data_IF_248615704929
#
_entry.id   IF_248615704929
#
_cell.length_a   1.000
_cell.length_b   1.000
_cell.length_c   1.000
_cell.angle_alpha   90.00
_cell.angle_beta   90.00
_cell.angle_gamma   90.00
#
_symmetry.space_group_name_H-M   'P 1'
#
loop_
_entity.id
_entity.type
_entity.pdbx_description
1 polymer ?
#
# COMPACT_ATOMS: atom_id res chain seq x y z
N UNK A 1 28.75 11.61 28.89
CA UNK A 1 27.35 13.43 28.26
C UNK A 1 26.16 13.03 28.64
N UNK A 2 25.22 13.16 29.34
CA UNK A 2 24.22 13.03 29.65
C UNK A 2 23.15 13.45 28.23
N UNK A 3 21.84 12.09 28.88
CA UNK A 3 20.41 11.49 27.55
C UNK A 3 19.82 13.23 27.10
N UNK A 4 19.81 13.98 26.54
CA UNK A 4 19.13 14.53 25.70
C UNK A 4 17.64 14.63 25.50
N UNK A 5 17.50 13.28 25.63
CA UNK A 5 15.69 13.33 25.51
C UNK A 5 15.43 13.50 23.96
N UNK A 6 15.96 12.99 23.10
CA UNK A 6 15.72 13.80 21.64
C UNK A 6 15.82 12.43 20.64
N UNK A 7 15.10 12.44 19.46
CA UNK A 7 15.13 11.47 18.28
C UNK A 7 15.23 12.17 17.36
N UNK A 8 16.16 11.67 16.21
CA UNK A 8 15.70 12.20 14.75
C UNK A 8 15.31 10.94 13.64
N UNK A 9 14.25 11.37 13.53
CA UNK A 9 13.41 10.46 12.08
C UNK A 9 14.18 11.20 10.59
N UNK A 10 14.70 10.07 10.35
CA UNK A 10 15.48 10.01 8.91
C UNK A 10 14.93 9.66 7.79
N UNK A 11 14.19 10.41 6.51
CA UNK A 11 14.08 10.17 5.53
C UNK A 11 14.50 10.23 3.97
N UNK A 12 14.87 9.79 3.23
CA UNK A 12 15.48 10.85 1.85
C UNK A 12 14.04 10.55 0.72
N UNK A 13 13.29 11.04 1.29
CA UNK A 13 11.78 10.92 0.49
C UNK A 13 10.98 11.81 1.12
N UNK A 14 9.59 11.69 0.17
CA UNK A 14 8.44 12.88 0.61
C UNK A 14 7.77 12.47 2.33
N UNK A 15 7.73 12.92 2.98
CA UNK A 15 7.37 12.31 4.42
C UNK A 15 5.83 12.11 4.55
N UNK A 16 4.95 13.01 3.61
CA UNK A 16 3.59 12.60 3.59
C UNK A 16 3.35 11.41 2.87
N UNK A 17 4.32 10.79 2.52
CA UNK A 17 4.19 9.38 1.86
C UNK A 17 5.12 8.46 2.31
N UNK A 18 5.20 8.67 3.44
CA UNK A 18 6.25 7.90 4.05
C UNK A 18 5.46 7.63 5.68
N UNK A 19 4.15 6.58 5.73
CA UNK A 19 3.37 6.76 6.95
C UNK A 19 4.05 5.59 8.38
N UNK A 20 4.63 4.80 8.01
CA UNK A 20 5.55 4.35 8.92
C UNK A 20 6.53 4.96 9.86
N UNK A 21 7.29 6.31 8.86
CA UNK A 21 8.07 7.25 9.86
C UNK A 21 7.56 8.17 10.87
N UNK A 22 6.05 8.34 9.86
CA UNK A 22 5.42 9.29 11.02
C UNK A 22 4.73 8.48 12.18
N UNK A 23 4.22 7.36 11.83
CA UNK A 23 4.15 6.10 13.34
C UNK A 23 5.39 6.28 13.81
N UNK A 24 6.65 5.89 13.75
CA UNK A 24 7.77 6.55 14.52
C UNK A 24 7.93 7.61 15.59
N UNK A 25 7.51 8.68 14.91
CA UNK A 25 7.74 10.10 15.63
C UNK A 25 6.39 10.05 16.48
N UNK A 26 5.58 9.44 16.13
CA UNK A 26 4.19 9.46 17.23
C UNK A 26 4.44 8.69 19.06
N UNK A 27 4.51 8.00 18.89
CA UNK A 27 5.16 6.53 19.66
C UNK A 27 6.78 7.93 20.19
N UNK A 28 7.16 7.87 19.39
CA UNK A 28 8.89 8.70 20.20
C UNK A 28 8.48 9.77 21.14
N UNK A 29 7.54 10.90 20.72
CA UNK A 29 6.65 11.65 21.17
C UNK A 29 5.90 11.52 22.42
N UNK A 30 4.91 10.36 22.21
CA UNK A 30 4.13 9.95 22.94
C UNK A 30 4.84 8.59 24.42
N UNK A 31 5.17 7.83 23.90
CA UNK A 31 5.55 7.03 24.82
C UNK A 31 7.06 6.77 24.95
N UNK A 32 7.83 7.47 24.46
CA UNK A 32 9.17 7.36 25.11
C UNK A 32 9.32 9.14 25.29
N UNK A 33 8.43 9.44 25.27
CA UNK A 33 8.54 10.95 26.06
C UNK A 33 9.96 12.05 25.60
N UNK A 34 9.75 11.75 24.22
CA UNK A 34 11.06 12.35 23.42
C UNK A 34 10.85 13.14 22.52
N UNK A 35 11.90 14.49 22.76
CA UNK A 35 11.35 15.71 21.41
C UNK A 35 12.06 14.64 19.95
N UNK A 36 11.35 15.10 19.01
CA UNK A 36 11.34 14.23 17.81
C UNK A 36 11.87 15.06 16.42
N UNK A 37 12.79 14.88 15.81
CA UNK A 37 13.18 15.97 14.62
C UNK A 37 12.58 15.05 13.23
N UNK A 38 12.02 15.25 12.64
CA UNK A 38 11.59 14.26 11.12
C UNK A 38 12.62 15.50 10.48
N UNK A 39 13.49 14.90 10.08
CA UNK A 39 14.38 15.03 8.47
C UNK A 39 13.61 14.63 6.91
N UNK A 40 13.29 14.88 6.49
CA UNK A 40 12.70 14.46 5.30
C UNK A 40 12.23 15.71 4.20
N UNK A 41 12.07 15.17 2.61
CA UNK A 41 11.22 15.81 1.61
C UNK A 41 10.14 16.83 2.09
N UNK A 42 9.64 17.78 1.86
CA UNK A 42 7.99 18.06 1.70
C UNK A 42 7.71 17.66 0.29
N UNK A 43 6.07 17.71 0.63
CA UNK A 43 5.36 17.70 -0.95
C UNK A 43 4.10 17.33 -0.50
N UNK A 44 3.97 16.05 -0.46
CA UNK A 44 2.36 15.75 0.59
C UNK A 44 2.35 16.09 1.86
N UNK A 45 1.24 16.33 2.18
CA UNK A 45 0.89 16.82 3.67
C UNK A 45 0.98 15.42 4.60
N UNK A 46 1.66 15.62 5.60
CA UNK A 46 1.69 14.65 6.78
C UNK A 46 0.44 14.31 7.83
N UNK A 47 0.69 13.31 8.24
CA UNK A 47 -0.64 13.04 8.96
C UNK A 47 -1.07 14.32 9.89
N UNK A 48 -2.44 14.83 9.99
CA UNK A 48 -2.35 16.17 11.53
C UNK A 48 -1.76 15.47 12.47
N UNK A 49 -2.29 14.53 13.18
CA UNK A 49 -1.88 14.39 14.55
C UNK A 49 -0.04 14.72 14.30
N UNK A 50 0.62 14.35 13.20
CA UNK A 50 2.52 14.66 13.41
C UNK A 50 2.07 16.44 13.30
N UNK A 51 1.52 16.78 12.42
CA UNK A 51 1.60 18.18 12.35
C UNK A 51 0.83 19.45 13.63
N UNK A 52 0.45 18.80 14.05
CA UNK A 52 -0.59 19.24 15.38
C UNK A 52 0.56 18.92 16.71
N UNK A 53 1.66 17.95 16.83
CA UNK A 53 1.72 17.30 18.06
C UNK A 53 3.43 18.59 18.32
N UNK A 54 3.04 18.92 19.77
CA UNK A 54 4.38 19.88 20.14
C UNK A 54 5.42 19.70 20.09
N UNK A 55 6.29 18.68 20.16
CA UNK A 55 7.66 18.03 20.62
C UNK A 55 7.02 17.56 19.10
N UNK A 56 7.24 17.07 17.96
CA UNK A 56 7.69 17.00 16.58
C UNK A 56 7.78 17.93 15.85
N UNK A 57 9.07 18.17 15.17
CA UNK A 57 9.18 19.23 14.51
C UNK A 57 10.06 18.73 13.14
N UNK A 58 9.52 19.18 11.75
CA UNK A 58 9.76 18.75 10.84
C UNK A 58 10.28 19.60 9.96
N UNK A 59 11.75 19.23 9.52
CA UNK A 59 12.76 20.06 8.92
C UNK A 59 12.54 19.03 6.97
N UNK A 60 12.36 20.47 6.55
CA UNK A 60 11.56 20.19 5.10
C UNK A 60 12.98 20.01 4.21
N UNK A 61 13.74 19.31 4.00
CA UNK A 61 15.32 19.34 2.94
C UNK A 61 14.55 19.85 1.51
N UNK A 62 15.54 20.49 0.79
CA UNK A 62 15.35 21.12 -0.73
C UNK A 62 15.45 19.50 -1.33
N UNK A 63 14.46 19.61 -1.85
CA UNK A 63 14.72 18.22 -3.10
C UNK A 63 15.59 18.62 -4.33
N UNK A 64 16.26 17.66 -5.40
CA UNK A 64 17.34 17.71 -5.87
C UNK A 64 16.57 18.27 -6.92
N UNK A 65 17.26 19.58 -8.00
CA UNK A 65 16.28 20.33 -8.94
C UNK A 65 15.53 19.75 -10.06
N UNK A 66 14.64 20.01 -10.73
CA UNK A 66 14.16 19.31 -12.35
C UNK A 66 15.32 20.36 -13.16
N UNK A 67 15.91 19.34 -13.88
CA UNK A 67 16.65 20.10 -15.12
C UNK A 67 15.42 20.02 -16.27
N UNK A 68 15.68 21.36 -17.44
CA UNK A 68 14.83 21.18 -18.48
C UNK A 68 15.53 20.02 -19.49
N UNK A 69 14.40 19.56 -20.35
CA UNK A 69 15.17 18.54 -21.26
C UNK A 69 16.49 19.10 -22.07
N UNK A 70 16.50 20.16 -22.41
CA UNK A 70 17.62 20.76 -22.83
C UNK A 70 18.90 20.24 -22.67
N UNK A 71 18.74 20.48 -21.50
CA UNK A 71 20.39 19.70 -20.92
C UNK A 71 20.28 18.00 -20.27
N UNK A 72 20.08 17.56 -21.36
CA UNK A 72 19.60 15.80 -21.54
C UNK A 72 21.20 15.19 -22.13
N UNK A 73 21.75 15.90 -22.46
CA UNK A 73 23.18 16.10 -23.01
C UNK A 73 24.02 15.21 -21.55
N UNK A 74 23.97 16.41 -20.66
CA UNK A 74 24.55 16.12 -19.42
C UNK A 74 23.89 15.21 -18.25
N UNK A 75 22.83 14.22 -18.68
CA UNK A 75 22.03 13.63 -17.72
C UNK A 75 22.86 12.48 -17.17
N UNK A 76 24.05 12.13 -17.59
CA UNK A 76 24.98 10.76 -17.06
C UNK A 76 25.37 11.54 -15.65
N UNK A 77 26.52 13.49 -15.94
CA UNK A 77 26.78 14.15 -14.63
C UNK A 77 26.46 14.03 -13.63
N UNK A 78 24.96 14.65 -14.37
CA UNK A 78 23.76 14.98 -13.24
C UNK A 78 23.14 13.94 -12.32
N UNK A 79 23.20 12.61 -12.86
CA UNK A 79 23.01 11.38 -12.20
C UNK A 79 23.97 11.24 -11.10
N UNK A 80 25.68 11.22 -11.50
CA UNK A 80 26.48 11.00 -10.81
C UNK A 80 26.77 12.02 -9.29
N UNK A 81 26.04 13.73 -9.40
CA UNK A 81 25.96 14.16 -8.70
C UNK A 81 25.25 14.43 -7.72
N UNK A 82 23.92 13.91 -8.32
CA UNK A 82 22.52 13.42 -7.08
C UNK A 82 22.72 12.96 -6.13
N UNK A 83 23.32 11.75 -5.47
CA UNK A 83 23.77 11.08 -4.91
C UNK A 83 24.33 12.01 -3.63
N UNK A 84 25.89 12.93 -4.05
CA UNK A 84 26.72 13.99 -3.68
C UNK A 84 25.87 15.28 -3.09
N UNK A 85 25.21 15.67 -3.80
CA UNK A 85 24.12 16.47 -3.43
C UNK A 85 23.42 16.56 -2.27
N UNK A 86 22.61 14.95 -2.18
CA UNK A 86 21.73 14.93 -1.15
C UNK A 86 22.75 14.27 -0.28
N UNK A 87 24.05 13.61 -0.57
CA UNK A 87 24.52 13.56 1.16
C UNK A 87 24.66 14.72 1.66
N UNK A 88 25.46 15.60 1.10
CA UNK A 88 25.82 17.10 1.65
C UNK A 88 24.74 17.76 2.41
N UNK A 89 23.26 17.84 1.39
CA UNK A 89 22.53 18.43 2.30
C UNK A 89 21.78 17.46 3.82
N UNK A 90 21.57 16.13 3.61
CA UNK A 90 20.97 15.78 4.53
C UNK A 90 22.19 15.43 5.87
N UNK A 91 23.57 15.38 5.28
CA UNK A 91 24.84 15.90 6.54
C UNK A 91 24.58 17.16 7.22
N UNK A 92 24.51 18.41 6.28
CA UNK A 92 24.38 19.39 6.82
C UNK A 92 22.86 19.76 7.84
N UNK A 93 21.89 18.87 7.20
CA UNK A 93 20.87 19.20 8.09
C UNK A 93 20.90 18.41 9.88
N UNK A 94 21.31 17.34 9.37
CA UNK A 94 21.72 16.30 10.41
C UNK A 94 22.81 16.47 11.44
N UNK A 95 23.78 17.05 11.23
CA UNK A 95 24.67 18.03 11.73
C UNK A 95 25.05 19.35 12.25
N UNK A 96 23.90 20.50 11.41
CA UNK A 96 23.95 21.56 11.53
C UNK A 96 22.48 22.34 11.84
N UNK A 97 21.56 21.99 11.21
CA UNK A 97 20.14 22.11 11.19
C UNK A 97 19.30 22.04 12.67
N UNK A 98 19.57 20.76 12.69
CA UNK A 98 18.81 20.06 13.72
C UNK A 98 19.93 20.41 15.30
N UNK A 99 19.03 20.00 16.64
CA UNK A 99 19.67 19.77 17.80
C UNK A 99 20.09 18.73 17.69
N UNK A 100 21.34 18.20 18.33
CA UNK A 100 21.95 16.72 18.70
C UNK A 100 20.99 15.89 18.85
N UNK A 101 20.48 14.77 18.48
CA UNK A 101 19.49 14.34 18.46
C UNK A 101 20.37 12.81 19.91
N UNK A 102 19.67 12.02 20.83
CA UNK A 102 20.47 10.69 21.00
C UNK A 102 20.83 9.33 20.05
N UNK A 103 19.57 9.57 19.08
CA UNK A 103 19.78 8.51 18.26
C UNK A 103 18.65 8.87 17.11
N UNK A 104 19.29 8.58 15.73
CA UNK A 104 18.71 8.94 14.42
C UNK A 104 17.98 7.38 13.92
N UNK A 105 16.99 7.29 13.91
CA UNK A 105 15.65 6.34 13.19
C UNK A 105 15.81 6.19 11.56
N UNK A 106 16.36 5.61 10.69
CA UNK A 106 16.63 5.84 9.33
C UNK A 106 15.72 5.57 8.64
N UNK A 107 15.28 5.08 7.77
CA UNK A 107 13.90 4.76 6.42
C UNK A 107 15.01 4.16 5.81
N UNK A 108 15.19 2.63 5.55
CA UNK A 108 16.08 1.88 4.19
C UNK A 108 15.14 1.03 3.69
N UNK A 109 14.93 1.86 1.93
CA UNK A 109 15.37 2.69 1.38
C UNK A 109 15.42 4.28 1.33
N UNK A 110 15.71 5.16 0.32
CA UNK A 110 17.56 4.43 -0.14
C UNK A 110 18.33 4.44 0.68
N UNK A 111 19.13 3.60 0.55
CA UNK A 111 20.39 3.15 1.00
C UNK A 111 21.71 4.46 1.00
N UNK A 112 21.75 4.53 -0.13
CA UNK A 112 22.93 5.58 -0.93
C UNK A 112 22.18 6.64 -1.37
N UNK A 113 22.65 7.81 -0.91
CA UNK A 113 23.04 8.46 0.52
C UNK A 113 23.28 8.06 1.59
N UNK A 114 21.68 8.04 2.09
CA UNK A 114 21.19 8.09 3.44
C UNK A 114 21.39 7.42 4.16
N UNK A 115 22.22 6.11 4.03
CA UNK A 115 22.61 5.40 5.53
C UNK A 115 24.23 5.48 5.82
N UNK A 116 25.33 6.05 4.27
CA UNK A 116 26.38 6.69 4.90
C UNK A 116 26.30 8.27 5.45
N UNK A 117 25.29 9.53 4.86
CA UNK A 117 25.25 10.32 5.99
C UNK A 117 24.88 10.40 6.71
N UNK A 118 24.12 9.08 7.44
CA UNK A 118 23.59 8.70 9.07
C UNK A 118 24.60 8.43 10.24
N UNK A 119 25.47 7.69 9.25
CA UNK A 119 26.45 6.97 9.93
C UNK A 119 27.45 8.07 10.20
N UNK A 120 27.75 8.98 9.13
CA UNK A 120 28.80 10.14 9.73
C UNK A 120 28.28 10.90 11.10
N UNK A 121 26.53 11.15 10.54
CA UNK A 121 26.05 12.08 11.33
C UNK A 121 26.74 11.60 12.82
N UNK A 122 25.44 10.49 13.10
CA UNK A 122 26.33 9.33 14.00
C UNK A 122 27.06 9.83 14.92
N UNK A 123 28.47 9.82 14.24
CA UNK A 123 29.93 9.80 14.47
C UNK A 123 30.07 11.30 15.36
N UNK A 124 29.95 12.34 14.49
CA UNK A 124 30.13 13.46 14.51
C UNK A 124 29.25 14.45 15.93
N UNK A 125 27.90 13.20 16.13
CA UNK A 125 27.38 13.87 16.90
C UNK A 125 27.37 13.44 18.34
N UNK A 126 27.97 11.67 18.34
CA UNK A 126 28.25 11.03 19.10
C UNK A 126 26.53 10.47 19.85
N UNK A 127 26.27 10.13 18.47
CA UNK A 127 24.16 9.75 18.51
C UNK A 127 23.90 7.86 18.54
N UNK A 128 23.54 7.03 18.60
CA UNK A 128 23.18 5.89 17.72
C UNK A 128 22.44 6.22 16.49
N UNK A 129 22.41 5.25 15.69
CA UNK A 129 21.92 5.05 14.64
C UNK A 129 20.78 3.75 14.82
N UNK A 130 19.62 3.40 14.46
CA UNK A 130 19.43 2.29 14.25
C UNK A 130 18.44 2.12 12.69
N UNK A 131 18.52 1.23 12.06
CA UNK A 131 18.21 1.17 10.46
C UNK A 131 16.58 0.38 10.46
N UNK A 132 15.67 1.01 9.70
CA UNK A 132 14.71 0.79 9.63
C UNK A 132 14.17 0.23 8.40
N UNK A 133 14.59 -1.20 7.89
CA UNK A 133 14.43 -2.01 6.93
C UNK A 133 13.55 -2.22 6.73
N UNK A 134 12.92 -1.48 4.94
CA UNK A 134 11.61 -1.51 4.34
C UNK A 134 11.80 -2.06 3.00
N UNK A 135 12.46 -2.30 2.86
CA UNK A 135 13.46 -2.89 1.49
C UNK A 135 14.73 -3.03 1.44
N UNK A 136 15.06 -3.79 0.12
CA UNK A 136 16.41 -3.16 0.02
C UNK A 136 16.69 -2.36 -1.49
N UNK A 137 17.85 -1.19 -1.18
CA UNK A 137 17.73 -0.37 -2.01
C UNK A 137 18.57 -1.10 -3.40
N UNK A 138 19.24 -2.13 -3.42
CA UNK A 138 20.27 -2.47 -4.15
C UNK A 138 19.20 -3.73 -5.24
N UNK A 139 17.79 -3.61 -4.46
CA UNK A 139 16.92 -4.89 -5.55
C UNK A 139 16.14 -4.03 -5.96
N UNK A 140 15.46 -2.70 -5.70
CA UNK A 140 15.04 -1.83 -6.36
C UNK A 140 15.96 -1.33 -7.77
N UNK A 141 17.09 -1.00 -7.11
CA UNK A 141 18.45 -0.62 -8.35
C UNK A 141 18.08 -1.44 -9.57
N UNK A 142 17.91 -2.98 -8.83
CA UNK A 142 18.75 -3.97 -10.01
C UNK A 142 17.18 -4.06 -10.95
N UNK A 143 15.98 -3.65 -10.94
CA UNK A 143 14.47 -3.59 -11.66
C UNK A 143 14.93 -2.61 -12.53
N UNK A 144 15.59 -1.35 -12.78
CA UNK A 144 16.13 -0.51 -13.34
C UNK A 144 17.71 -0.63 -14.30
N UNK A 145 18.74 -1.46 -13.78
CA UNK A 145 19.98 -1.50 -14.05
C UNK A 145 20.55 -2.56 -14.27
N UNK A 146 19.31 -3.98 -14.20
CA UNK A 146 19.52 -5.45 -14.09
C UNK A 146 20.41 -5.83 -12.64
N UNK A 147 19.86 -7.21 -12.35
CA UNK A 147 20.58 -7.82 -11.60
C UNK A 147 22.20 -7.89 -12.01
N UNK A 148 22.76 -7.99 -12.93
CA UNK A 148 24.39 -8.31 -13.12
C UNK A 148 24.95 -7.11 -13.19
N UNK A 149 24.45 -6.06 -12.93
CA UNK A 149 25.18 -4.88 -13.29
C UNK A 149 26.24 -4.73 -11.66
N UNK A 150 27.16 -4.00 -12.22
CA UNK A 150 28.50 -3.37 -11.63
C UNK A 150 28.24 -2.41 -10.21
N UNK A 151 27.03 -1.48 -10.77
CA UNK A 151 26.47 -0.51 -9.67
C UNK A 151 25.48 -1.32 -8.54
N UNK A 152 24.56 -2.14 -9.02
CA UNK A 152 23.94 -3.16 -8.04
C UNK A 152 24.47 -3.99 -7.10
N UNK A 153 25.65 -4.52 -7.48
CA UNK A 153 26.79 -4.97 -6.48
C UNK A 153 27.47 -4.27 -5.89
N UNK A 154 27.59 -2.98 -6.32
CA UNK A 154 28.71 -2.04 -5.74
C UNK A 154 27.37 -1.91 -4.37
N UNK A 155 26.29 -1.33 -4.99
CA UNK A 155 25.36 -0.38 -4.27
C UNK A 155 24.57 -1.67 -2.86
N UNK A 156 24.66 -2.85 -3.21
CA UNK A 156 24.69 -4.12 -1.82
C UNK A 156 25.82 -3.89 -1.15
N UNK A 157 27.11 -3.95 -1.39
CA UNK A 157 27.90 -3.50 -0.20
C UNK A 157 28.09 -2.36 0.22
N UNK A 158 27.71 -1.09 -0.26
CA UNK A 158 27.66 -0.53 0.29
C UNK A 158 26.49 -0.20 1.84
N UNK A 159 24.99 -0.98 0.73
CA UNK A 159 24.05 -1.08 1.95
C UNK A 159 24.38 -1.92 3.39
N UNK A 160 25.01 -3.36 2.82
CA UNK A 160 25.41 -4.25 3.63
C UNK A 160 26.11 -3.53 4.67
N UNK A 161 27.94 -2.84 4.27
CA UNK A 161 28.18 -2.39 5.43
C UNK A 161 27.97 -1.56 5.85
N UNK A 162 27.31 -0.42 5.60
CA UNK A 162 26.84 0.50 6.39
C UNK A 162 25.17 0.14 6.99
N UNK A 163 24.61 -0.56 6.83
CA UNK A 163 23.69 -1.77 7.39
C UNK A 163 24.52 -2.46 9.01
N UNK A 164 25.44 -2.90 8.92
CA UNK A 164 26.30 -3.84 9.67
C UNK A 164 26.73 -2.91 11.16
N UNK A 165 26.74 -1.40 10.68
CA UNK A 165 27.27 -0.91 11.57
C UNK A 165 26.68 0.06 12.53
N UNK A 166 25.31 -0.23 12.28
CA UNK A 166 24.13 0.21 13.19
C UNK A 166 23.75 -0.05 14.59
N UNK A 167 23.90 0.39 15.04
CA UNK A 167 23.38 0.09 16.81
C UNK A 167 22.29 -0.70 17.01
N UNK A 168 21.20 -0.58 16.14
CA UNK A 168 19.75 -0.96 16.21
C UNK A 168 19.74 -1.62 14.48
N UNK A 169 18.35 -2.34 14.47
CA UNK A 169 17.65 -2.77 12.94
C UNK A 169 16.50 -3.07 13.73
N UNK A 170 15.44 -2.59 12.58
CA UNK A 170 14.08 -2.72 12.71
C UNK A 170 13.78 -3.57 11.40
N UNK A 171 12.77 -3.87 11.07
CA UNK A 171 12.35 -4.67 9.77
C UNK A 171 10.86 -5.09 9.70
N UNK A 172 10.26 -5.37 8.60
CA UNK A 172 9.19 -5.26 8.32
C UNK A 172 8.30 -6.51 7.91
N UNK A 173 9.39 -7.44 8.22
CA UNK A 173 8.56 -8.97 7.99
C UNK A 173 9.90 -9.78 9.02
N UNK A 174 9.31 -11.16 9.49
CA UNK A 174 10.37 -12.06 9.42
C UNK A 174 11.20 -12.89 8.58
N UNK A 175 11.17 -13.05 7.27
CA UNK A 175 12.07 -13.29 6.26
C UNK A 175 12.49 -12.75 6.33
N UNK A 176 12.83 -11.04 6.30
CA UNK A 176 13.30 -9.75 6.21
C UNK A 176 14.57 -9.90 7.27
N UNK A 177 14.06 -10.42 8.26
CA UNK A 177 14.63 -10.30 9.60
C UNK A 177 15.82 -12.20 9.46
N UNK A 178 15.51 -12.63 9.46
CA UNK A 178 16.05 -14.28 8.79
C UNK A 178 17.15 -13.84 7.33
N UNK A 179 16.64 -12.76 6.35
CA UNK A 179 17.80 -12.59 5.67
C UNK A 179 18.80 -11.93 5.75
N UNK A 180 18.51 -10.77 6.80
CA UNK A 180 19.26 -9.59 7.51
C UNK A 180 20.19 -10.54 8.55
N UNK A 181 20.00 -11.62 9.39
CA UNK A 181 20.84 -12.43 10.10
C UNK A 181 21.66 -13.03 9.47
N UNK A 182 21.14 -14.08 8.56
CA UNK A 182 21.72 -14.95 7.83
C UNK A 182 22.84 -14.29 6.89
N UNK A 183 22.68 -13.31 5.76
CA UNK A 183 23.30 -13.17 5.32
C UNK A 183 24.24 -11.98 5.60
N UNK A 184 23.64 -11.06 6.18
CA UNK A 184 24.37 -9.85 6.53
C UNK A 184 24.50 -9.70 7.80
N UNK A 185 24.73 -10.74 8.74
CA UNK A 185 24.97 -10.43 10.10
C UNK A 185 24.18 -9.74 10.64
N UNK A 186 23.59 -8.69 10.32
CA UNK A 186 22.54 -7.83 11.32
C UNK A 186 21.58 -8.53 12.08
N UNK A 187 21.36 -8.48 13.19
CA UNK A 187 20.34 -8.68 14.12
C UNK A 187 19.36 -7.69 14.20
N UNK A 188 18.33 -7.96 13.28
CA UNK A 188 16.78 -6.66 13.52
C UNK A 188 15.43 -7.58 14.46
N UNK A 189 15.47 -6.54 14.67
CA UNK A 189 14.00 -6.92 15.27
C UNK A 189 12.46 -6.45 14.55
N UNK A 190 11.49 -7.32 14.73
CA UNK A 190 10.38 -7.42 13.49
C UNK A 190 9.33 -6.46 14.12
N UNK A 191 8.77 -5.55 13.59
CA UNK A 191 7.47 -4.23 13.39
C UNK A 191 6.97 -4.92 11.99
N UNK A 192 6.01 -5.02 12.51
CA UNK A 192 5.28 -5.32 11.09
C UNK A 192 4.20 -3.71 10.72
N UNK A 193 3.97 -3.49 9.83
CA UNK A 193 3.07 -2.36 9.31
C UNK A 193 1.76 -2.41 9.76
N UNK A 194 1.05 -1.14 10.19
CA UNK A 194 0.02 -1.11 10.92
C UNK A 194 -0.84 -0.49 10.03
N UNK A 195 -2.24 -0.52 9.74
CA UNK A 195 -3.18 0.34 9.19
C UNK A 195 -3.16 1.75 9.63
N UNK A 196 -3.25 2.85 9.52
CA UNK A 196 -3.51 3.44 9.93
C UNK A 196 -4.66 3.62 10.65
N UNK A 197 -5.30 5.04 11.62
CA UNK A 197 -6.64 4.60 12.37
C UNK A 197 -7.39 5.15 11.13
N UNK A 198 -7.61 5.47 10.14
CA UNK A 198 -8.62 6.10 9.40
C UNK A 198 -9.26 5.26 8.57
N UNK A 199 -8.26 4.29 8.02
CA UNK A 199 -8.75 2.86 7.21
C UNK A 199 -9.91 2.04 8.32
N UNK A 200 -11.14 2.76 7.91
CA UNK A 200 -12.18 1.52 9.00
C UNK A 200 -13.44 1.05 7.89
N UNK A 201 -14.12 0.22 8.46
CA UNK A 201 -15.44 0.23 8.13
C UNK A 201 -16.09 1.08 7.47
N UNK A 202 -16.56 1.12 6.13
CA UNK A 202 -17.40 2.52 6.12
C UNK A 202 -19.01 2.14 6.52
N UNK A 203 -19.59 3.42 7.37
CA UNK A 203 -21.03 2.76 7.37
C UNK A 203 -21.86 2.93 5.99
N UNK A 204 -23.48 2.48 5.80
CA UNK A 204 -24.44 2.44 5.47
C UNK A 204 -24.27 3.84 4.57
N UNK A 205 -24.02 5.08 5.03
CA UNK A 205 -25.07 6.45 5.24
C UNK A 205 -23.07 7.02 4.24
N UNK A 206 -22.01 6.73 5.10
CA UNK A 206 -20.73 6.84 4.09
C UNK A 206 -20.82 6.26 2.45
N UNK A 207 -20.35 5.11 2.64
CA UNK A 207 -20.99 4.05 1.35
C UNK A 207 -21.95 5.15 0.67
N UNK A 208 -23.36 5.25 0.79
CA UNK A 208 -23.78 5.63 -0.29
C UNK A 208 -23.32 7.11 -0.49
N UNK A 209 -23.40 8.15 0.46
CA UNK A 209 -22.24 9.13 0.26
C UNK A 209 -21.07 9.14 -1.11
N UNK A 210 -20.21 8.49 -0.38
CA UNK A 210 -19.31 8.24 -1.63
C UNK A 210 -20.05 7.64 -2.87
N UNK A 211 -20.68 6.55 -2.97
CA UNK A 211 -21.33 6.26 -4.19
C UNK A 211 -21.85 7.14 -5.08
N UNK A 212 -22.33 7.88 -4.32
CA UNK A 212 -23.18 9.57 -5.23
C UNK A 212 -22.55 10.43 -5.60
N UNK A 213 -21.04 10.31 -4.95
CA UNK A 213 -19.68 11.27 -5.41
C UNK A 213 -19.04 10.95 -6.60
N UNK A 214 -19.08 9.65 -6.42
CA UNK A 214 -18.32 8.84 -7.85
C UNK A 214 -19.16 8.59 -8.70
N UNK A 215 -20.43 8.75 -8.53
CA UNK A 215 -21.56 8.10 -9.40
C UNK A 215 -21.09 8.36 -11.23
N UNK A 216 -20.79 9.60 -11.69
CA UNK A 216 -20.30 10.35 -12.28
C UNK A 216 -19.29 8.81 -13.24
N UNK A 217 -18.57 8.81 -12.52
CA UNK A 217 -17.05 8.16 -12.99
C UNK A 217 -17.55 6.21 -12.88
N UNK A 218 -18.68 6.07 -12.32
CA UNK A 218 -19.05 5.17 -12.58
C UNK A 218 -19.81 4.76 -13.62
N UNK A 219 -20.45 5.89 -14.16
CA UNK A 219 -21.15 5.84 -14.98
C UNK A 219 -21.09 5.75 -16.38
N UNK A 220 -19.43 6.54 -16.30
CA UNK A 220 -18.70 6.31 -17.50
C UNK A 220 -17.71 5.20 -17.54
N UNK A 221 -18.04 4.20 -18.96
CA UNK A 221 -16.88 2.72 -18.90
C UNK A 221 -16.02 3.75 -19.66
N UNK A 222 -14.44 2.34 -19.67
CA UNK A 222 -13.65 2.79 -19.99
C UNK A 222 -13.79 2.67 -21.57
N UNK A 223 -14.36 1.52 -21.52
CA UNK A 223 -14.77 0.61 -23.35
C UNK A 223 -16.04 1.04 -23.75
N UNK A 224 -16.64 -0.04 -24.02
CA UNK A 224 -18.02 -0.12 -24.58
C UNK A 224 -19.40 -0.01 -23.50
N UNK A 225 -20.60 -0.07 -23.76
CA UNK A 225 -21.70 0.16 -22.61
C UNK A 225 -21.37 -1.59 -21.86
N UNK A 226 -21.85 -1.26 -20.65
CA UNK A 226 -21.48 -2.76 -20.02
C UNK A 226 -22.52 -2.70 -18.62
N UNK A 227 -22.63 -4.57 -18.37
CA UNK A 227 -22.83 -4.96 -17.48
C UNK A 227 -23.18 -3.83 -16.33
N UNK A 228 -22.88 -2.90 -15.93
CA UNK A 228 -23.12 -1.62 -14.99
C UNK A 228 -23.74 -0.22 -15.68
N UNK A 229 -23.69 -0.46 -16.91
CA UNK A 229 -23.78 1.42 -17.61
C UNK A 229 -25.62 1.20 -17.48
N UNK A 230 -26.07 2.10 -16.54
CA UNK A 230 -27.37 2.33 -15.98
C UNK A 230 -27.75 3.45 -16.37
N UNK A 231 -28.80 3.53 -17.00
CA UNK A 231 -29.71 4.65 -17.23
C UNK A 231 -30.91 5.50 -16.78
N UNK A 232 -30.80 5.32 -15.43
CA UNK A 232 -31.59 5.74 -14.43
C UNK A 232 -30.91 6.70 -13.70
N UNK A 233 -31.25 8.30 -13.92
CA UNK A 233 -30.97 9.22 -12.97
C UNK A 233 -31.55 9.48 -11.95
N UNK A 234 -32.03 8.52 -11.22
CA UNK A 234 -32.50 8.78 -9.73
C UNK A 234 -31.42 9.23 -8.88
N UNK A 235 -31.40 10.61 -8.40
CA UNK A 235 -30.43 11.57 -7.45
C UNK A 235 -30.65 10.23 -6.12
N UNK A 236 -31.37 10.04 -5.74
CA UNK A 236 -31.65 8.98 -4.43
C UNK A 236 -30.98 7.49 -4.25
N UNK A 237 -30.90 7.16 -5.53
CA UNK A 237 -30.41 5.62 -5.97
C UNK A 237 -29.13 5.51 -6.48
N UNK A 238 -28.31 4.50 -5.97
CA UNK A 238 -26.83 4.10 -6.42
C UNK A 238 -27.14 2.93 -7.06
N UNK A 239 -25.86 2.27 -7.78
CA UNK A 239 -25.58 1.17 -8.32
C UNK A 239 -26.06 -0.19 -6.94
N UNK A 240 -25.93 0.37 -6.34
CA UNK A 240 -25.48 -0.68 -4.69
C UNK A 240 -26.22 0.08 -3.60
N UNK A 241 -26.98 1.20 -3.37
CA UNK A 241 -27.93 1.77 -2.32
C UNK A 241 -28.97 2.69 -3.06
N UNK A 242 -30.44 2.38 -1.83
CA UNK A 242 -31.37 2.92 -2.24
C UNK A 242 -31.57 3.99 -1.30
N UNK A 243 -31.90 5.03 -1.60
CA UNK A 243 -32.97 6.03 -0.08
C UNK A 243 -34.10 5.95 -0.20
N UNK A 244 -34.61 5.32 1.21
CA UNK A 244 -36.06 5.78 1.49
C UNK A 244 -36.74 6.26 2.47
N UNK A 245 -36.74 7.43 2.15
CA UNK A 245 -36.98 8.40 3.22
C UNK A 245 -35.57 8.92 3.54
N UNK A 246 -35.75 8.54 5.49
CA UNK A 246 -34.45 9.06 5.79
C UNK A 246 -33.31 7.36 6.03
N UNK A 247 -33.83 6.48 5.35
CA UNK A 247 -33.32 5.50 5.82
C UNK A 247 -32.39 4.60 4.33
N UNK A 248 -30.93 4.09 4.21
CA UNK A 248 -30.16 3.87 3.44
C UNK A 248 -30.18 1.94 3.64
N UNK A 249 -30.58 1.55 2.41
CA UNK A 249 -30.95 0.00 2.47
C UNK A 249 -29.87 -0.08 0.97
N UNK A 250 -29.38 -1.59 1.03
CA UNK A 250 -28.42 -2.63 -0.20
C UNK A 250 -29.80 -2.54 -0.60
N UNK A 251 -29.52 -2.83 -2.19
CA UNK A 251 -29.66 -3.53 -3.11
C UNK A 251 -29.65 -4.93 -3.01
N UNK A 252 -30.71 -5.62 -3.15
CA UNK A 252 -30.45 -7.16 -3.39
C UNK A 252 -29.61 -7.67 -4.51
N UNK A 253 -30.15 -7.08 -5.67
CA UNK A 253 -29.01 -7.66 -7.31
C UNK A 253 -28.34 -6.69 -7.42
N UNK A 254 -27.38 -5.66 -6.52
CA UNK A 254 -25.59 -4.86 -6.72
C UNK A 254 -25.26 -6.18 -6.68
N UNK A 255 -24.40 -5.23 -8.16
CA UNK A 255 -23.00 -5.98 -8.15
C UNK A 255 -22.10 -6.01 -6.70
N UNK A 256 -21.12 -7.21 -6.84
CA UNK A 256 -20.16 -6.83 -5.79
C UNK A 256 -19.27 -5.86 -6.39
N UNK A 257 -18.73 -5.00 -5.29
CA UNK A 257 -18.07 -4.20 -5.72
C UNK A 257 -16.23 -4.38 -5.30
N UNK A 258 -15.31 -5.07 -6.59
CA UNK A 258 -14.26 -5.14 -6.19
C UNK A 258 -12.93 -3.99 -5.99
N UNK A 259 -11.65 -4.00 -5.43
CA UNK A 259 -11.00 -2.76 -5.33
C UNK A 259 -10.05 -3.56 -5.61
N UNK A 260 -9.17 -2.88 -6.72
CA UNK A 260 -7.29 -2.76 -6.64
C UNK A 260 -6.88 -1.86 -6.82
N UNK A 261 -5.97 -1.79 -5.59
CA UNK A 261 -5.27 -0.67 -5.65
C UNK A 261 -3.99 -0.60 -6.34
N UNK A 262 -3.72 0.11 -7.04
CA UNK A 262 -2.33 0.22 -7.74
C UNK A 262 -1.34 1.14 -7.58
N UNK A 263 -0.27 0.73 -8.15
CA UNK A 263 1.29 1.57 -8.69
C UNK A 263 1.22 2.06 -10.10
N UNK A 264 0.45 1.30 -10.73
CA UNK A 264 0.82 1.32 -12.24
C UNK A 264 2.12 0.51 -12.88
N UNK A 265 2.98 -0.24 -11.99
CA UNK A 265 3.97 -0.83 -12.02
C UNK A 265 4.57 -2.01 -13.08
N UNK A 266 5.23 -1.95 -13.74
CA UNK A 266 5.34 -3.39 -14.44
C UNK A 266 5.03 -4.36 -13.46
N UNK A 267 5.54 -4.59 -12.64
CA UNK A 267 5.80 -6.04 -10.98
C UNK A 267 4.22 -5.88 -10.89
N UNK A 268 3.13 -5.03 -11.22
CA UNK A 268 2.01 -5.70 -11.02
C UNK A 268 0.96 -5.93 -12.29
N UNK A 269 1.33 -7.53 -12.70
CA UNK A 269 0.73 -7.77 -13.83
C UNK A 269 -0.59 -7.84 -14.15
N UNK A 270 -1.48 -6.89 -14.46
CA UNK A 270 -2.48 -6.92 -14.86
C UNK A 270 -3.46 -8.06 -16.05
N UNK A 271 -2.64 -8.46 -16.67
CA UNK A 271 -3.06 -9.24 -17.69
C UNK A 271 -3.68 -10.82 -16.62
N UNK A 272 -2.81 -10.98 -15.15
CA UNK A 272 -3.79 -12.31 -14.43
C UNK A 272 -5.10 -11.59 -14.17
N UNK A 273 -4.92 -10.21 -13.86
CA UNK A 273 -6.56 -9.84 -13.32
C UNK A 273 -7.67 -9.64 -14.49
N UNK A 274 -7.66 -9.55 -15.64
CA UNK A 274 -7.98 -9.25 -16.95
C UNK A 274 -8.35 -10.94 -17.39
N UNK A 275 -7.61 -11.54 -16.93
CA UNK A 275 -7.74 -12.98 -17.70
C UNK A 275 -8.59 -13.71 -16.92
N UNK A 276 -8.66 -13.48 -15.29
CA UNK A 276 -9.35 -14.27 -14.40
C UNK A 276 -10.92 -13.21 -14.25
N UNK A 277 -10.84 -12.03 -14.78
CA UNK A 277 -12.21 -12.03 -15.15
C UNK A 277 -13.44 -12.31 -16.13
N UNK A 278 -12.41 -12.70 -17.16
CA UNK A 278 -12.66 -13.26 -18.14
C UNK A 278 -12.93 -14.71 -18.50
N UNK A 279 -12.29 -15.60 -17.20
CA UNK A 279 -12.45 -16.76 -16.42
C UNK A 279 -14.05 -16.75 -16.22
N UNK A 280 -14.08 -16.15 -15.15
CA UNK A 280 -15.00 -15.53 -14.03
C UNK A 280 -16.90 -15.96 -15.01
N UNK A 281 -16.22 -14.71 -15.88
CA UNK A 281 -17.43 -14.20 -17.04
C UNK A 281 -17.98 -15.81 -17.81
N UNK A 282 -17.05 -16.38 -18.33
CA UNK A 282 -17.29 -17.93 -19.00
C UNK A 282 -18.11 -19.00 -18.42
N UNK A 283 -17.52 -18.52 -17.00
CA UNK A 283 -17.71 -20.13 -15.96
C UNK A 283 -19.15 -19.55 -15.77
N UNK A 284 -19.66 -18.24 -15.43
CA UNK A 284 -20.96 -17.82 -15.11
C UNK A 284 -21.75 -18.31 -16.01
N UNK A 285 -21.52 -17.60 -17.54
CA UNK A 285 -22.26 -18.24 -18.56
C UNK A 285 -22.48 -19.61 -18.73
N UNK A 286 -21.47 -20.19 -18.33
CA UNK A 286 -21.74 -21.89 -18.76
C UNK A 286 -22.96 -22.75 -17.91
N UNK A 287 -22.41 -22.03 -16.36
CA UNK A 287 -23.25 -22.77 -15.19
C UNK A 287 -24.82 -22.34 -15.58
N UNK A 288 -24.99 -21.01 -16.68
CA UNK A 288 -26.23 -20.30 -16.59
C UNK A 288 -26.97 -21.17 -18.10
N UNK A 289 -26.19 -21.97 -18.40
CA UNK A 289 -26.52 -22.40 -19.76
C UNK A 289 -26.57 -21.20 -21.24
N UNK A 290 -25.85 -20.50 -20.60
CA UNK A 290 -25.89 -19.28 -21.96
C UNK A 290 -25.01 -19.28 -22.98
N UNK A 291 -25.47 -19.55 -23.97
CA UNK A 291 -24.61 -19.59 -25.43
C UNK A 291 -24.44 -18.07 -25.70
N UNK A 292 -23.10 -18.39 -26.45
CA UNK A 292 -21.98 -17.32 -26.98
C UNK A 292 -23.15 -16.31 -27.96
N UNK A 293 -23.96 -16.80 -28.77
CA UNK A 293 -25.12 -15.93 -29.71
C UNK A 293 -26.18 -15.12 -28.75
N UNK A 294 -26.48 -15.50 -27.27
CA UNK A 294 -26.88 -14.77 -26.39
C UNK A 294 -26.62 -13.38 -27.28
N UNK A 295 -27.43 -12.48 -27.05
CA UNK A 295 -27.24 -10.88 -27.38
C UNK A 295 -26.84 -10.43 -25.87
N UNK A 296 -26.07 -9.46 -25.78
CA UNK A 296 -25.42 -8.81 -24.42
C UNK A 296 -26.87 -8.19 -23.75
N UNK A 297 -27.97 -7.21 -25.12
CA UNK A 297 -28.69 -6.46 -24.32
C UNK A 297 -29.84 -7.39 -23.42
N UNK A 298 -29.87 -8.81 -24.16
CA UNK A 298 -31.01 -9.55 -23.50
C UNK A 298 -30.70 -10.20 -21.67
N UNK A 299 -28.88 -10.69 -21.64
CA UNK A 299 -29.00 -10.82 -20.96
C UNK A 299 -28.68 -9.43 -19.68
N UNK A 300 -28.25 -8.09 -20.08
CA UNK A 300 -28.77 -7.25 -19.24
C UNK A 300 -30.06 -6.82 -18.79
N UNK A 301 -30.97 -7.15 -19.88
CA UNK A 301 -32.31 -6.88 -19.17
C UNK A 301 -32.81 -7.60 -18.74
N UNK A 302 -32.63 -9.06 -18.24
CA UNK A 302 -33.01 -9.72 -17.29
C UNK A 302 -32.55 -9.65 -16.33
N UNK A 303 -30.95 -9.09 -16.37
CA UNK A 303 -30.72 -8.92 -14.67
C UNK A 303 -31.33 -7.64 -14.11
N UNK A 304 -31.59 -6.43 -15.10
CA UNK A 304 -32.29 -5.52 -14.98
C UNK A 304 -34.04 -5.64 -14.70
N UNK A 305 -34.75 -6.53 -14.83
CA UNK A 305 -35.81 -6.95 -14.61
C UNK A 305 -35.85 -7.98 -13.40
N UNK A 306 -34.49 -8.11 -12.58
CA UNK A 306 -34.17 -8.68 -11.30
C UNK A 306 -34.38 -9.90 -11.34
N UNK A 307 -34.21 -10.65 -12.20
CA UNK A 307 -33.75 -11.70 -12.29
C UNK A 307 -32.37 -12.78 -11.82
N UNK A 308 -32.61 -13.57 -10.59
CA UNK A 308 -31.19 -13.39 -9.49
C UNK A 308 -30.51 -14.72 -9.96
N UNK A 309 -29.61 -14.49 -10.24
CA UNK A 309 -28.36 -15.10 -10.49
C UNK A 309 -27.69 -15.89 -9.21
N UNK A 310 -27.09 -17.16 -9.30
CA UNK A 310 -26.02 -17.56 -7.87
C UNK A 310 -24.84 -16.70 -8.19
N UNK A 311 -24.20 -16.23 -8.63
CA UNK A 311 -23.20 -15.35 -8.98
C UNK A 311 -24.01 -13.55 -9.35
N UNK A 312 -22.85 -13.18 -8.78
CA UNK A 312 -23.38 -11.33 -9.21
C UNK A 312 -22.60 -11.10 -10.49
N UNK A 313 -23.33 -9.74 -10.66
CA UNK A 313 -22.05 -8.67 -11.58
C UNK A 313 -21.14 -8.31 -10.80
N UNK A 314 -19.36 -8.28 -11.17
CA UNK A 314 -18.76 -7.62 -10.17
C UNK A 314 -18.00 -6.48 -11.16
N UNK A 315 -18.19 -5.79 -10.39
CA UNK A 315 -17.85 -3.95 -10.57
C UNK A 315 -15.95 -4.03 -10.39
N UNK A 316 -15.02 -4.00 -10.74
CA UNK A 316 -13.90 -3.45 -10.41
C UNK A 316 -13.41 -1.79 -10.52
N UNK A 317 -13.11 -1.67 -9.54
CA UNK A 317 -12.52 0.20 -9.09
C UNK A 317 -10.65 -0.56 -8.63
N UNK A 318 -10.37 -0.14 -10.24
CA UNK A 318 -8.71 -0.03 -10.60
C UNK A 318 -8.54 1.34 -10.10
N UNK A 319 -7.74 1.75 -8.77
CA UNK A 319 -7.24 3.10 -8.38
C UNK A 319 -5.97 3.08 -8.54
N UNK A 320 -5.24 4.50 -8.49
CA UNK A 320 -3.94 4.42 -8.61
C UNK A 320 -3.15 5.58 -9.91
N UNK A 321 -2.03 5.38 -9.65
CA UNK A 321 -0.73 6.34 -10.56
C UNK A 321 -0.07 5.31 -11.09
N UNK A 322 0.48 5.70 -12.28
CA UNK A 322 1.77 4.95 -13.31
C UNK A 322 1.56 4.63 -14.30
N UNK A 323 2.70 4.19 -14.83
CA UNK A 323 3.05 4.06 -16.44
C UNK A 323 2.34 2.96 -17.24
N UNK A 324 1.97 1.96 -15.99
CA UNK A 324 0.74 0.99 -17.33
C UNK A 324 -0.51 1.31 -17.09
N UNK A 325 -1.27 2.07 -16.79
CA UNK A 325 -1.99 2.68 -16.28
C UNK A 325 -2.92 2.51 -17.74
N UNK A 326 -2.39 3.45 -18.81
CA UNK A 326 -2.48 3.38 -20.41
C UNK A 326 -3.46 1.95 -21.42
N UNK A 327 -1.71 1.60 -20.97
CA UNK A 327 -1.72 -0.11 -21.09
C UNK A 327 -2.99 -0.89 -21.11
N UNK A 328 -3.14 -0.75 -19.98
CA UNK A 328 -4.70 -1.47 -19.34
C UNK A 328 -5.42 -1.28 -19.37
N UNK A 329 -6.38 0.45 -19.59
CA UNK A 329 -7.07 0.57 -20.65
C UNK A 329 -7.32 -0.10 -21.52
N UNK A 330 -6.64 0.34 -22.51
CA UNK A 330 -6.55 -0.31 -23.72
C UNK A 330 -7.18 -2.10 -23.97
N UNK A 331 -6.04 -2.44 -23.09
CA UNK A 331 -7.10 -4.25 -22.66
C UNK A 331 -7.72 -4.07 -22.54
N UNK A 332 -8.33 -3.36 -21.38
CA UNK A 332 -9.73 -3.74 -20.88
C UNK A 332 -11.00 -2.91 -22.34
N UNK A 333 -10.42 -2.02 -22.70
CA UNK A 333 -11.77 -1.74 -24.12
C UNK A 333 -11.54 -2.83 -25.30
N UNK A 334 -10.57 -3.75 -25.26
CA UNK A 334 -10.53 -4.88 -26.43
C UNK A 334 -11.54 -5.84 -26.22
N UNK A 335 -12.05 -5.99 -24.70
CA UNK A 335 -12.49 -7.09 -24.04
C UNK A 335 -13.79 -7.08 -23.81
N UNK A 336 -14.16 -8.37 -24.24
CA UNK A 336 -16.27 -7.46 -23.78
C UNK A 336 -16.83 -8.81 -22.81
N UNK A 337 -16.87 -8.60 -22.04
CA UNK A 337 -17.59 -8.91 -20.56
C UNK A 337 -19.30 -8.59 -20.50
N UNK A 338 -20.16 -9.92 -20.10
CA UNK A 338 -21.57 -9.65 -19.98
C UNK A 338 -21.57 -9.66 -18.54
N UNK A 339 -20.66 -9.75 -17.27
CA UNK A 339 -20.73 -9.79 -15.96
C UNK A 339 -20.01 -8.78 -15.28
N UNK A 340 -18.79 -8.81 -16.31
CA UNK A 340 -17.62 -7.86 -15.51
C UNK A 340 -17.65 -6.66 -15.98
N UNK A 341 -17.35 -5.27 -14.75
CA UNK A 341 -17.03 -4.61 -15.48
C UNK A 341 -15.90 -3.52 -14.96
N UNK A 342 -14.88 -2.69 -15.86
CA UNK A 342 -14.04 -2.19 -14.80
C UNK A 342 -14.08 -0.58 -14.93
N UNK A 343 -13.79 -0.05 -13.64
CA UNK A 343 -13.17 1.38 -13.81
C UNK A 343 -12.05 1.43 -13.47
N UNK A 344 -11.13 2.90 -14.37
CA UNK A 344 -9.94 3.44 -13.59
C UNK A 344 -10.42 4.54 -12.93
N UNK A 345 -10.24 5.09 -11.99
CA UNK A 345 -10.38 5.94 -11.43
C UNK A 345 -9.16 6.68 -10.35
N UNK A 346 -9.28 8.38 -9.81
CA UNK A 346 -7.99 8.43 -8.80
C UNK A 346 -8.84 8.95 -7.79
N UNK A 347 -8.64 8.63 -6.42
CA UNK A 347 -9.37 8.89 -5.57
C UNK A 347 -8.65 10.06 -4.74
N UNK A 348 -9.31 10.72 -3.81
CA UNK A 348 -8.55 11.90 -2.86
C UNK A 348 -8.12 10.92 -1.97
N UNK A 349 -7.33 11.21 -0.95
CA UNK A 349 -7.18 10.97 0.18
C UNK A 349 -8.32 10.27 1.23
N UNK A 350 -9.08 11.66 1.03
CA UNK A 350 -10.52 11.16 1.93
C UNK A 350 -11.23 9.46 1.61
N UNK A 351 -11.44 9.73 0.11
CA UNK A 351 -12.44 8.75 -0.34
C UNK A 351 -11.87 7.59 -0.62
N UNK A 352 -10.18 7.21 -0.71
CA UNK A 352 -9.79 6.26 -0.46
C UNK A 352 -9.82 5.15 0.20
N UNK A 353 -9.91 5.37 1.62
CA UNK A 353 -10.65 4.52 2.38
C UNK A 353 -11.69 4.13 2.60
N UNK A 354 -12.65 5.49 2.42
CA UNK A 354 -14.30 5.14 2.44
C UNK A 354 -14.21 4.09 0.67
N UNK A 355 -13.56 3.94 -0.03
CA UNK A 355 -14.10 2.90 -1.10
C UNK A 355 -13.55 1.86 -0.64
N UNK A 356 -12.35 1.72 0.61
CA UNK A 356 -12.10 0.54 0.68
C UNK A 356 -12.95 -0.37 1.43
N UNK A 357 -13.60 0.48 2.55
CA UNK A 357 -14.66 0.64 3.58
C UNK A 357 -15.67 0.24 3.28
N UNK A 358 -16.10 0.54 1.49
CA UNK A 358 -17.07 0.01 0.81
C UNK A 358 -17.13 -1.26 0.11
N UNK A 359 -16.12 -1.64 -0.41
CA UNK A 359 -15.96 -2.66 -1.15
C UNK A 359 -15.89 -4.39 -0.15
N UNK A 360 -16.50 -4.82 -1.51
CA UNK A 360 -16.75 -6.55 -0.88
C UNK A 360 -15.70 -7.34 -0.78
N UNK A 361 -14.55 -6.99 -1.88
CA UNK A 361 -13.34 -7.88 -2.03
C UNK A 361 -12.09 -6.51 -2.53
N UNK A 362 -10.84 -7.33 -1.86
CA UNK A 362 -9.91 -6.44 -2.43
C UNK A 362 -9.04 -7.20 -3.24
N UNK A 363 -8.24 -6.82 -4.03
CA UNK A 363 -7.54 -7.39 -5.23
C UNK A 363 -6.11 -7.21 -5.28
N UNK A 364 -5.19 -7.70 -4.59
CA UNK A 364 -3.48 -7.19 -4.74
C UNK A 364 -2.57 -7.54 -5.60
N UNK A 365 -2.18 -7.14 -6.94
CA UNK A 365 -1.18 -7.95 -7.95
C UNK A 365 0.24 -7.35 -7.18
N UNK A 366 0.16 -6.66 -6.54
CA UNK A 366 1.52 -6.01 -5.95
C UNK A 366 2.87 -7.23 -5.61
N UNK A 367 3.59 -7.69 -6.48
CA UNK A 367 4.99 -8.43 -5.47
C UNK A 367 6.08 -7.61 -5.32
N UNK A 368 7.03 -8.17 -4.10
CA UNK A 368 7.61 -7.33 -3.62
C UNK A 368 9.14 -7.85 -4.45
N UNK A 369 9.74 -6.85 -4.40
CA UNK A 369 11.45 -6.40 -5.56
C UNK A 369 11.86 -7.91 -5.03
N UNK A 370 12.26 -7.56 -3.25
CA UNK A 370 13.36 -8.45 -2.53
C UNK A 370 12.63 -9.69 -2.08
N UNK A 371 11.18 -9.68 -2.59
CA UNK A 371 10.29 -11.29 -1.81
C UNK A 371 9.80 -11.11 -0.43
N UNK A 372 10.49 -9.86 0.54
CA UNK A 372 10.72 -9.73 1.57
C UNK A 372 9.84 -8.57 2.59
N UNK A 373 9.54 -7.95 1.75
CA UNK A 373 8.28 -6.89 2.68
C UNK A 373 6.87 -6.96 2.01
N UNK A 374 5.92 -6.33 2.72
CA UNK A 374 4.54 -7.21 2.91
C UNK A 374 4.01 -5.61 1.82
N UNK A 375 2.87 -6.12 1.17
CA UNK A 375 2.04 -4.83 0.69
C UNK A 375 1.17 -4.14 1.43
N UNK A 376 1.59 -3.03 1.61
CA UNK A 376 1.19 -1.74 2.33
C UNK A 376 -0.49 -1.95 1.90
N UNK A 377 -0.85 -1.41 0.41
CA UNK A 377 -2.37 -1.88 0.33
C UNK A 377 -3.10 -2.61 0.87
N UNK A 378 -2.41 -4.14 1.12
CA UNK A 378 -3.44 -4.94 1.75
C UNK A 378 -3.46 -5.12 2.92
N UNK A 379 -2.51 -4.38 3.59
CA UNK A 379 -2.54 -3.70 5.30
C UNK A 379 -3.68 -2.69 5.45
N UNK A 380 -3.69 -1.65 4.74
CA UNK A 380 -4.74 -0.65 4.03
C UNK A 380 -6.26 -1.11 4.05
N UNK A 381 -6.14 -1.86 2.88
CA UNK A 381 -7.56 -3.10 3.20
C UNK A 381 -8.12 -4.01 3.94
N UNK A 382 -7.38 -4.10 4.86
CA UNK A 382 -7.17 -5.20 6.19
C UNK A 382 -7.90 -4.11 7.32
N UNK A 383 -7.17 -2.35 7.19
CA UNK A 383 -7.92 -1.60 8.33
C UNK A 383 -9.42 -1.30 8.13
N UNK A 384 -9.60 -1.86 6.92
CA UNK A 384 -10.95 -1.30 6.06
C UNK A 384 -12.12 -2.53 6.66
N UNK A 385 -11.46 -3.73 6.95
CA UNK A 385 -12.12 -4.59 7.17
C UNK A 385 -12.23 -5.47 5.89
N UNK A 386 -11.97 -5.09 4.91
CA UNK A 386 -11.94 -5.64 3.62
C UNK A 386 -10.91 -7.12 3.68
N UNK A 387 -11.47 -8.14 3.12
CA UNK A 387 -10.55 -9.29 2.75
C UNK A 387 -10.06 -9.55 1.58
N UNK A 388 -9.03 -9.96 1.16
CA UNK A 388 -8.07 -9.73 0.06
C UNK A 388 -8.26 -11.08 -0.66
N UNK A 389 -8.02 -11.10 -1.91
CA UNK A 389 -7.16 -11.99 -2.87
C UNK A 389 -5.12 -11.24 -3.38
N UNK A 390 -4.93 -11.93 -2.83
CA UNK A 390 -3.27 -11.57 -3.08
C UNK A 390 -2.69 -12.21 -3.65
N UNK A 391 -1.53 -11.89 -4.98
CA UNK A 391 -0.69 -12.67 -5.31
C UNK A 391 0.17 -13.62 -4.55
N UNK A 392 0.42 -14.21 -4.63
CA UNK A 392 1.61 -15.55 -4.00
C UNK A 392 3.25 -15.31 -3.74
N UNK A 393 3.93 -14.77 -2.81
CA UNK A 393 5.32 -14.59 -2.75
C UNK A 393 6.03 -15.20 -1.63
N UNK A 394 6.72 -15.36 -1.24
CA UNK A 394 7.91 -15.71 -0.30
C UNK A 394 7.05 -15.53 0.92
N UNK A 395 7.04 -14.07 1.21
CA UNK A 395 6.55 -13.65 3.00
C UNK A 395 5.00 -13.06 2.84
N UNK A 396 4.55 -13.24 1.80
CA UNK A 396 3.13 -12.89 1.99
C UNK A 396 1.82 -13.54 2.84
N UNK A 397 2.51 -15.04 3.33
CA UNK A 397 2.08 -15.29 3.73
C UNK A 397 2.05 -14.98 5.69
N UNK A 398 3.02 -14.29 6.28
CA UNK A 398 2.65 -13.28 7.32
C UNK A 398 1.67 -12.19 7.20
N UNK A 399 1.42 -11.84 6.57
CA UNK A 399 0.03 -11.01 6.09
C UNK A 399 -1.28 -11.79 5.89
N UNK A 400 -1.12 -12.52 4.48
CA UNK A 400 -2.43 -13.34 4.40
C UNK A 400 -2.61 -14.81 4.78
N UNK A 401 -3.32 -15.12 5.97
CA UNK A 401 -3.43 -15.97 6.89
C UNK A 401 -4.94 -16.52 5.30
N UNK A 402 -4.60 -17.61 4.96
CA UNK A 402 -5.48 -18.22 3.79
C UNK A 402 -7.06 -19.04 4.48
N UNK A 403 -7.77 -18.40 4.44
CA UNK A 403 -9.60 -19.04 4.43
C UNK A 403 -9.58 -17.95 5.99
N UNK A 404 -8.57 -17.31 6.53
CA UNK A 404 -8.85 -16.69 7.77
C UNK A 404 -9.15 -14.68 6.79
N UNK A 405 -8.28 -14.46 6.99
CA UNK A 405 -8.47 -12.90 6.26
C UNK A 405 -8.20 -12.49 4.69
N UNK A 406 -8.16 -13.66 3.72
CA UNK A 406 -7.71 -13.76 2.27
C UNK A 406 -7.60 -14.96 1.81
N UNK A 407 -7.01 -14.86 0.66
CA UNK A 407 -7.05 -16.03 -0.31
C UNK A 407 -5.85 -15.39 -1.10
N UNK A 408 -4.85 -16.42 -1.99
CA UNK A 408 -3.92 -16.13 -1.80
C UNK A 408 -3.55 -17.44 -3.78
N UNK A 409 -3.58 -16.21 -5.00
CA UNK A 409 -3.32 -16.86 -6.34
C UNK A 409 -1.85 -16.40 -7.24
N UNK A 410 -1.60 -16.99 -7.46
CA UNK A 410 -0.28 -17.69 -8.73
C UNK A 410 -0.47 -17.50 -9.73
N UNK A 411 -1.46 -17.53 -10.50
CA UNK A 411 -2.26 -17.53 -11.87
C UNK A 411 -3.86 -16.85 -11.87
N UNK A 412 -4.26 -16.48 -13.32
CA UNK A 412 -5.57 -15.81 -13.32
C UNK A 412 -6.95 -17.25 -13.18
N UNK A 413 -6.42 -18.03 -13.79
CA UNK A 413 -7.04 -19.78 -13.34
C UNK A 413 -7.91 -19.76 -11.86
N UNK A 414 -6.69 -19.56 -10.96
CA UNK A 414 -6.52 -19.53 -9.29
C UNK A 414 -7.36 -18.04 -9.03
N UNK A 415 -7.28 -17.11 -9.50
CA UNK A 415 -7.68 -16.16 -8.95
C UNK A 415 -9.33 -15.80 -9.61
N UNK A 416 -9.81 -16.89 -10.84
CA UNK A 416 -10.96 -16.56 -10.77
C UNK A 416 -11.75 -18.02 -10.10
N UNK A 417 -11.15 -19.60 -9.39
CA UNK A 417 -11.81 -20.01 -8.96
C UNK A 417 -12.01 -19.31 -7.73
N UNK A 418 -10.85 -18.58 -6.91
CA UNK A 418 -10.99 -17.47 -5.49
C UNK A 418 -12.66 -16.60 -5.39
N UNK A 419 -12.48 -16.18 -7.10
CA UNK A 419 -13.79 -15.36 -7.04
C UNK A 419 -15.09 -16.10 -7.04
N UNK A 420 -15.21 -17.16 -8.05
CA UNK A 420 -16.43 -18.00 -7.78
C UNK A 420 -16.94 -18.69 -6.12
N UNK A 421 -15.12 -18.80 -5.50
CA UNK A 421 -15.75 -19.72 -4.35
C UNK A 421 -16.44 -17.92 -3.72
N UNK A 422 -15.81 -16.89 -3.33
CA UNK A 422 -16.31 -16.23 -2.08
C UNK A 422 -17.88 -15.44 -2.67
N UNK A 423 -18.07 -15.65 -4.12
CA UNK A 423 -19.39 -15.14 -4.57
C UNK A 423 -20.34 -15.80 -5.40
N UNK A 424 -19.98 -17.07 -4.50
CA UNK A 424 -21.49 -18.05 -4.61
C UNK A 424 -22.29 -17.55 -3.49
N UNK A 425 -23.58 -17.42 -4.32
CA UNK A 425 -24.86 -16.91 -3.33
C UNK A 425 -24.58 -15.39 -2.65
N UNK A 426 -24.03 -14.63 -3.44
CA UNK A 426 -24.32 -13.65 -3.14
C UNK A 426 -25.08 -12.27 -3.64
N UNK A 427 -25.42 -11.63 -2.42
CA UNK A 427 -25.17 -10.76 -1.34
C UNK A 427 -25.30 -11.88 0.12
N UNK A 428 -26.93 -12.55 -0.53
CA UNK A 428 -26.86 -13.30 0.93
C UNK A 428 -26.52 -14.47 1.52
N UNK A 429 -25.59 -15.14 0.74
CA UNK A 429 -24.84 -16.98 1.02
C UNK A 429 -23.47 -16.97 0.80
N UNK A 430 -22.71 -15.78 1.15
CA UNK A 430 -21.82 -15.97 0.80
C UNK A 430 -20.80 -16.25 2.08
N UNK A 431 -20.96 -17.38 2.29
CA UNK A 431 -20.49 -17.69 3.84
C UNK A 431 -18.91 -17.38 3.66
N UNK A 432 -17.88 -17.72 3.45
CA UNK A 432 -16.35 -17.69 3.11
C UNK A 432 -16.12 -16.05 3.31
N UNK A 433 -16.97 -15.09 2.47
CA UNK A 433 -16.33 -13.99 2.53
C UNK A 433 -16.79 -13.14 3.57
N UNK A 434 -18.22 -14.40 4.31
CA UNK A 434 -18.70 -12.86 5.56
C UNK A 434 -17.71 -13.68 6.64
N UNK A 435 -16.86 -14.91 7.13
CA UNK A 435 -16.69 -15.56 7.65
C UNK A 435 -14.88 -14.69 7.62
N UNK A 436 -14.82 -14.14 6.74
CA UNK A 436 -13.56 -13.73 6.69
C UNK A 436 -13.38 -12.08 6.78
N UNK A 437 -14.45 -11.83 6.38
CA UNK A 437 -14.50 -10.25 7.27
C UNK A 437 -14.79 -10.34 8.32
N UNK A 438 -15.21 -10.82 8.84
CA UNK A 438 -15.93 -11.40 10.46
C UNK A 438 -14.48 -11.58 10.79
N UNK A 439 -13.86 -12.55 10.69
CA UNK A 439 -11.92 -12.67 11.24
C UNK A 439 -11.63 -11.39 11.16
N UNK A 440 -11.20 -10.72 10.41
CA UNK A 440 -10.62 -9.51 10.05
C UNK A 440 -10.88 -8.50 11.14
N UNK A 441 -12.51 -8.13 11.19
CA UNK A 441 -12.68 -7.37 12.59
C UNK A 441 -12.49 -7.65 14.15
N UNK A 442 -12.00 -8.85 14.35
CA UNK A 442 -11.40 -9.46 15.37
C UNK A 442 -10.18 -8.65 15.53
N UNK A 443 -9.09 -9.28 14.26
CA UNK A 443 -7.98 -8.93 14.59
C UNK A 443 -7.52 -7.32 14.67
N UNK A 444 -8.58 -6.43 13.30
CA UNK A 444 -7.53 -5.48 13.34
C UNK A 444 -8.27 -4.39 14.61
N UNK A 445 -9.10 -4.82 15.61
CA UNK A 445 -9.36 -4.41 17.15
C UNK A 445 -8.52 -5.00 18.21
N UNK A 446 -7.78 -5.74 17.67
CA UNK A 446 -6.39 -6.21 19.01
C UNK A 446 -5.06 -5.79 18.39
N UNK A 447 -5.09 -5.49 17.47
CA UNK A 447 -3.54 -5.23 16.86
C UNK A 447 -3.40 -3.48 16.71
N UNK A 448 -3.08 -3.29 17.75
CA UNK A 448 -2.47 -1.17 17.37
C UNK A 448 -0.94 -1.33 16.73
N UNK A 449 -0.85 -0.20 15.80
CA UNK A 449 0.33 0.36 15.87
C UNK A 449 1.60 0.74 17.61
N UNK A 450 0.61 1.22 17.65
CA UNK A 450 1.30 1.91 19.83
C UNK A 450 1.80 0.63 20.86
N UNK A 451 0.93 -0.59 20.70
CA UNK A 451 0.97 -1.68 21.44
C UNK A 451 2.20 -2.54 20.90
N UNK A 452 2.08 -2.76 19.65
CA UNK A 452 3.38 -3.39 18.68
C UNK A 452 4.48 -2.55 19.13
N UNK A 453 4.50 -1.19 18.68
CA UNK A 453 5.27 -0.55 18.67
C UNK A 453 6.16 -0.18 20.70
N UNK A 454 5.42 -0.40 21.39
CA UNK A 454 5.84 -0.61 22.87
C UNK A 454 6.56 -1.99 22.74
N UNK A 455 6.18 -2.82 22.37
CA UNK A 455 6.49 -4.29 22.81
C UNK A 455 7.99 -4.61 21.77
N UNK A 456 7.77 -4.20 21.01
CA UNK A 456 9.27 -4.47 19.77
C UNK A 456 10.66 -2.94 19.38
N UNK A 457 9.64 -1.73 19.17
CA UNK A 457 10.98 -0.65 18.69
C UNK A 457 11.59 -0.03 19.98
N UNK A 458 10.76 0.17 20.96
CA UNK A 458 11.08 1.28 22.44
C UNK A 458 11.85 0.15 22.98
N UNK A 459 11.99 -1.18 23.10
CA UNK A 459 13.40 -2.04 23.51
C UNK A 459 14.49 -1.68 23.45
N UNK A 460 14.43 -1.47 22.03
CA UNK A 460 15.60 -2.02 20.91
C UNK A 460 15.93 0.13 21.04
N UNK A 461 14.97 0.58 21.04
CA UNK A 461 15.58 1.96 21.05
C UNK A 461 16.07 2.74 21.86
N UNK A 462 15.89 2.58 23.57
CA UNK A 462 16.23 2.24 24.89
C UNK A 462 17.27 2.02 24.88
N UNK A 463 17.57 0.31 24.33
CA UNK A 463 18.59 -0.25 24.69
C UNK A 463 19.99 0.37 24.21
N UNK A 464 19.65 0.88 22.81
CA UNK A 464 20.39 0.97 22.10
C UNK A 464 21.19 2.60 22.58
N UNK A 465 19.87 3.98 23.13
CA UNK A 465 20.56 5.15 23.56
C UNK A 465 21.43 4.67 24.72
N UNK A 466 21.27 3.93 25.68
CA UNK A 466 21.57 3.64 26.79
C UNK A 466 23.23 2.93 26.20
N UNK A 467 23.45 1.99 25.71
CA UNK A 467 24.63 1.72 25.13
C UNK A 467 25.84 2.43 24.34
N UNK A 468 25.54 3.62 23.84
CA UNK A 468 26.08 4.58 23.47
C UNK A 468 26.26 5.62 24.08
N UNK A 469 25.45 5.68 25.22
CA UNK A 469 25.89 6.90 26.41
C UNK A 469 26.66 6.43 27.75
N UNK A 470 26.72 4.83 27.57
CA UNK A 470 27.91 4.30 28.24
C UNK A 470 29.13 4.89 27.76
#
# INVERSE_FOLDING_TARGET
>A
MGKRNRAAVVVLGDIGRSPRMQYHALPLARQAILEVDIVAYGGSEPHISVLEHQSIYIHKMPQWPIFPKCLSILRQLILFFKPIFQFLVLLWYLCVKIPAPDVFIVQNPPSVPTLVAVKCASWIRNSAFIVDWHNFGYTLLALSLGRNSLFVAMYRWIEKQFGEMAHGSLCVTRAMQHELSHNWGIKATVLYDQPPEFFQPASLVEKHNLLCRISKNLNEPVGRRDCISNDNNDPNSTLFTTKVGSEILLKQNRPALLVSSTSWTPDEDFGILLEAAFMYDRRVATLLGEDNLTDDEVVWNEIRKGKQFSYPRLLFIITGKGPEKEKCEENIRKISLKRVAFRTMWLSAQDYPLLLGSADLGVCLHTSSSGLDLPMKVVDMFGCGLPVCAVSYSCIKELVNVGMNGLLFSSSAELADELMLLFEGFPEKCDALRSMRSNLMEIVSSDRWATTWDENAKPLIYGVISQNSS
#
